data_IF_531084004585
#
_entry.id   IF_531084004585
#
_cell.length_a   1.000
_cell.length_b   1.000
_cell.length_c   1.000
_cell.angle_alpha   90.00
_cell.angle_beta   90.00
_cell.angle_gamma   90.00
#
_symmetry.space_group_name_H-M   'P 1'
#
loop_
_entity.id
_entity.type
_entity.pdbx_description
1 polymer ?
#
# COMPACT_ATOMS: atom_id res chain seq x y z
N UNK A 1 23.00 -8.89 -25.71
CA UNK A 1 24.38 -8.01 -25.29
C UNK A 1 23.97 -6.74 -24.45
N UNK A 2 23.52 -5.89 -25.22
CA UNK A 2 23.37 -4.34 -24.64
C UNK A 2 22.06 -4.76 -22.84
N UNK A 3 21.34 -5.55 -22.57
CA UNK A 3 20.63 -6.21 -21.61
C UNK A 3 21.51 -6.49 -20.23
N UNK A 4 22.57 -7.60 -20.81
CA UNK A 4 23.59 -7.70 -19.82
C UNK A 4 24.56 -6.46 -19.08
N UNK A 5 25.18 -5.27 -20.32
CA UNK A 5 25.82 -4.66 -19.79
C UNK A 5 25.26 -3.78 -18.55
N UNK A 6 23.82 -3.29 -19.16
CA UNK A 6 23.03 -2.55 -18.10
C UNK A 6 22.44 -3.77 -16.81
N UNK A 7 22.68 -4.45 -17.07
CA UNK A 7 22.79 -5.25 -15.54
C UNK A 7 24.08 -5.02 -14.40
N UNK A 8 24.74 -4.48 -14.91
CA UNK A 8 25.94 -4.27 -14.45
C UNK A 8 25.94 -2.88 -13.24
N UNK A 9 24.81 -2.36 -14.05
CA UNK A 9 24.81 -1.04 -13.53
C UNK A 9 23.62 -0.11 -12.44
N UNK A 10 22.45 -1.64 -12.79
CA UNK A 10 21.60 -1.55 -12.25
C UNK A 10 21.25 -2.04 -10.56
N UNK A 11 20.81 -1.11 -9.78
CA UNK A 11 20.67 -1.83 -8.57
C UNK A 11 19.42 -2.50 -8.55
N UNK A 12 19.31 -4.18 -8.29
CA UNK A 12 18.41 -4.63 -7.68
C UNK A 12 17.17 -4.34 -6.72
N UNK A 13 15.69 -4.25 -6.81
CA UNK A 13 14.95 -3.73 -5.95
C UNK A 13 13.72 -4.72 -5.72
N UNK A 14 13.61 -4.55 -3.97
CA UNK A 14 12.47 -5.57 -3.87
C UNK A 14 10.97 -4.07 -3.74
N UNK A 15 10.25 -4.94 -3.80
CA UNK A 15 8.91 -3.29 -3.80
C UNK A 15 7.78 -4.44 -3.01
N UNK A 16 7.51 -3.87 -1.72
CA UNK A 16 6.10 -4.13 -1.36
C UNK A 16 5.18 -3.02 -1.62
N UNK A 17 4.58 -3.38 -2.84
CA UNK A 17 2.83 -3.11 -2.87
C UNK A 17 1.85 -2.65 -2.03
N UNK A 18 1.85 -2.11 -0.79
CA UNK A 18 1.26 -2.52 -0.36
C UNK A 18 -0.47 -1.72 -0.62
N UNK A 19 -1.57 -2.03 -0.02
CA UNK A 19 -2.78 -1.38 -0.01
C UNK A 19 -2.69 0.30 0.49
N UNK A 20 -1.72 0.47 1.54
CA UNK A 20 -1.73 1.73 2.21
C UNK A 20 -0.52 2.22 1.98
N UNK A 21 0.63 1.36 1.95
CA UNK A 21 2.08 1.91 1.64
C UNK A 21 2.68 1.55 0.78
N UNK A 22 3.59 1.38 0.22
CA UNK A 22 4.84 1.22 -0.89
C UNK A 22 5.83 1.38 -0.54
N UNK A 23 6.58 0.17 0.30
CA UNK A 23 8.32 0.55 0.23
C UNK A 23 8.58 0.02 -0.85
N UNK A 24 10.15 0.82 -1.32
CA UNK A 24 11.54 0.19 -2.36
C UNK A 24 12.48 -0.28 -1.41
N UNK A 25 12.89 -1.34 -1.48
CA UNK A 25 14.22 -1.67 -0.86
C UNK A 25 15.02 -2.24 -2.23
N UNK A 26 16.48 -1.27 -1.63
CA UNK A 26 17.73 -1.72 -2.57
C UNK A 26 18.81 -2.32 -2.17
N UNK A 27 19.30 -3.32 -3.25
CA UNK A 27 20.84 -4.10 -2.80
C UNK A 27 21.48 -4.13 -2.19
N UNK A 28 22.19 -3.47 -0.67
CA UNK A 28 22.95 -2.80 -0.29
C UNK A 28 22.84 -1.68 0.20
N UNK A 29 21.57 -0.86 0.35
CA UNK A 29 21.66 0.68 0.51
C UNK A 29 20.35 0.49 1.60
N UNK A 30 19.39 -0.82 1.76
CA UNK A 30 18.59 -0.80 2.56
C UNK A 30 16.77 -0.63 1.84
N UNK A 31 16.13 0.14 3.12
CA UNK A 31 14.48 0.77 2.66
C UNK A 31 15.26 1.94 2.13
N UNK A 32 14.90 2.32 0.72
CA UNK A 32 15.10 3.69 0.13
C UNK A 32 14.11 4.48 -0.35
N UNK A 33 12.69 3.72 0.20
CA UNK A 33 11.53 4.80 -0.43
C UNK A 33 10.34 3.73 0.75
N UNK A 34 9.93 4.93 1.35
CA UNK A 34 8.42 4.37 2.09
C UNK A 34 7.33 5.64 2.11
N UNK A 35 6.00 5.41 1.38
CA UNK A 35 5.59 5.99 0.38
C UNK A 35 3.58 5.57 0.83
N UNK A 36 2.60 6.58 0.93
CA UNK A 36 1.77 6.12 0.83
C UNK A 36 1.49 5.86 -0.64
N UNK A 37 0.21 4.52 -0.84
CA UNK A 37 -0.39 4.18 -1.95
C UNK A 37 -1.28 4.58 -2.47
N UNK A 38 -1.13 6.41 -2.61
CA UNK A 38 -1.88 7.26 -2.65
C UNK A 38 -1.54 7.82 -4.41
N UNK A 39 -2.28 8.21 -5.05
CA UNK A 39 -2.29 9.26 -6.49
C UNK A 39 -3.51 10.14 -6.84
N UNK A 40 -3.33 11.26 -6.78
CA UNK A 40 -4.19 12.35 -7.17
C UNK A 40 -4.44 12.57 -8.62
N UNK A 41 -5.00 12.59 -9.05
CA UNK A 41 -5.42 12.98 -10.65
C UNK A 41 -6.01 13.95 -10.67
N UNK A 42 -5.58 14.75 -11.79
CA UNK A 42 -6.44 16.14 -12.11
C UNK A 42 -7.30 15.68 -13.45
N UNK A 43 -8.55 16.10 -13.35
CA UNK A 43 -9.37 15.91 -14.78
C UNK A 43 -9.35 17.35 -15.42
N UNK A 44 -8.65 17.89 -16.34
CA UNK A 44 -8.88 18.93 -17.17
C UNK A 44 -10.20 19.46 -17.92
N UNK A 45 -10.90 20.73 -17.96
CA UNK A 45 -12.22 20.99 -18.89
C UNK A 45 -12.88 19.58 -19.05
N UNK A 46 -14.33 19.57 -18.15
CA UNK A 46 -15.46 19.06 -17.96
C UNK A 46 -15.92 17.56 -17.79
N UNK A 47 -16.62 16.56 -17.68
CA UNK A 47 -16.91 15.69 -18.06
C UNK A 47 -16.32 14.38 -18.75
N UNK A 48 -15.26 13.83 -18.54
CA UNK A 48 -14.21 13.02 -20.25
C UNK A 48 -12.92 14.06 -20.68
N UNK A 49 -13.18 14.75 -19.77
CA UNK A 49 -12.03 15.42 -20.28
C UNK A 49 -10.30 14.73 -19.87
N UNK A 50 -9.18 15.00 -20.74
CA UNK A 50 -7.89 14.58 -20.26
C UNK A 50 -7.27 13.97 -18.59
N UNK A 51 -7.26 13.24 -18.16
CA UNK A 51 -6.96 12.91 -16.90
C UNK A 51 -4.75 12.90 -16.78
N UNK A 52 -4.41 13.41 -15.77
CA UNK A 52 -3.02 13.24 -15.53
C UNK A 52 -2.57 13.45 -14.00
N UNK A 53 -1.24 12.49 -13.83
CA UNK A 53 -1.35 12.86 -12.55
C UNK A 53 -0.85 14.13 -11.75
N UNK A 54 -1.53 14.54 -10.74
CA UNK A 54 -1.07 15.65 -9.96
C UNK A 54 0.16 15.44 -9.25
N UNK A 55 -0.06 14.37 -8.17
CA UNK A 55 0.49 14.05 -7.82
C UNK A 55 0.53 12.80 -7.11
N UNK A 56 1.82 11.75 -6.49
CA UNK A 56 1.69 10.65 -5.60
C UNK A 56 2.46 10.42 -4.57
N UNK A 57 1.58 9.55 -3.78
CA UNK A 57 2.42 9.31 -2.16
C UNK A 57 2.21 10.70 -1.49
N UNK A 58 3.20 10.63 -0.59
CA UNK A 58 2.78 12.09 0.59
C UNK A 58 2.02 12.84 0.02
N UNK A 59 2.41 13.19 -0.75
CA UNK A 59 1.58 14.48 -0.77
C UNK A 59 0.34 14.20 -2.06
N UNK A 60 -0.15 13.28 -2.32
CA UNK A 60 -1.40 13.02 -2.84
C UNK A 60 -2.32 12.47 -1.42
N UNK A 61 -1.54 11.45 -0.21
CA UNK A 61 -2.26 11.64 0.66
C UNK A 61 -2.38 12.45 1.60
N UNK A 62 -1.96 13.84 1.02
CA UNK A 62 -2.51 15.07 2.23
C UNK A 62 -3.75 15.82 1.54
N UNK A 63 -4.39 14.83 0.01
CA UNK A 63 -5.59 15.56 -0.60
C UNK A 63 -6.64 14.84 -0.58
N UNK A 64 -6.59 13.35 0.16
CA UNK A 64 -7.64 12.88 0.55
C UNK A 64 -8.51 13.65 1.09
N UNK A 65 -9.95 13.23 0.77
CA UNK A 65 -11.27 14.19 1.76
C UNK A 65 -10.78 15.63 0.91
N UNK A 66 -9.56 16.10 0.87
CA UNK A 66 -9.50 18.03 0.67
C UNK A 66 -9.29 18.27 -1.01
N UNK A 67 -9.41 17.66 -1.87
CA UNK A 67 -9.91 18.22 -3.35
C UNK A 67 -10.90 18.83 -3.87
N UNK A 68 -10.74 19.47 -4.61
CA UNK A 68 -12.05 20.20 -5.14
C UNK A 68 -12.39 19.73 -6.13
N UNK A 69 -13.16 19.49 -6.80
CA UNK A 69 -14.00 18.48 -8.00
C UNK A 69 -13.03 18.14 -9.30
N UNK A 70 -12.42 18.71 -9.58
CA UNK A 70 -11.37 18.92 -10.41
C UNK A 70 -10.65 17.49 -10.07
N UNK A 71 -9.76 17.27 -9.11
CA UNK A 71 -8.81 16.48 -8.50
C UNK A 71 -9.54 15.65 -7.92
N UNK A 72 -9.11 14.25 -7.83
CA UNK A 72 -9.43 13.12 -7.72
C UNK A 72 -8.36 12.05 -6.73
N UNK A 73 -8.34 12.11 -5.56
CA UNK A 73 -7.18 11.48 -4.66
C UNK A 73 -7.85 10.05 -4.35
N UNK A 74 -7.40 9.16 -4.81
CA UNK A 74 -7.42 7.87 -4.84
C UNK A 74 -6.17 6.67 -4.27
N UNK A 75 -6.64 5.56 -3.83
CA UNK A 75 -5.79 4.10 -3.65
C UNK A 75 -5.76 3.68 -4.70
N UNK A 76 -4.90 3.30 -5.89
CA UNK A 76 -4.92 2.25 -6.83
C UNK A 76 -4.57 0.37 -6.63
N UNK A 77 -4.60 0.91 -5.53
CA UNK A 77 -4.54 -0.88 -4.87
C UNK A 77 -5.51 -0.40 -3.63
N UNK A 78 -6.75 -1.93 -3.59
CA UNK A 78 -7.61 -1.94 -2.91
C UNK A 78 -7.15 -3.31 -2.06
N UNK A 79 -7.64 -3.90 -0.73
CA UNK A 79 -7.76 -5.32 -0.25
C UNK A 79 -6.58 -6.10 -1.04
N UNK A 80 -5.24 -5.77 -0.95
CA UNK A 80 -4.18 -6.05 -1.90
C UNK A 80 -4.48 -6.62 -3.39
N UNK A 81 -5.14 -6.06 -3.71
CA UNK A 81 -5.69 -6.39 -5.22
C UNK A 81 -5.06 -4.69 -6.05
N UNK A 82 -4.84 -5.11 -7.53
CA UNK A 82 -4.80 -3.52 -7.88
C UNK A 82 -6.27 -3.10 -8.73
N UNK A 83 -6.89 -2.17 -7.94
CA UNK A 83 -8.06 -2.02 -8.75
C UNK A 83 -8.38 -0.58 -9.94
N UNK A 84 -7.05 -0.23 -10.07
CA UNK A 84 -6.81 0.59 -11.24
C UNK A 84 -5.49 0.42 -11.42
N UNK A 85 -5.40 -0.56 -12.53
CA UNK A 85 -4.07 -0.67 -13.59
C UNK A 85 -3.34 0.27 -13.92
N UNK A 86 -4.13 1.72 -14.91
CA UNK A 86 -3.11 2.66 -15.33
C UNK A 86 -2.47 3.36 -14.10
N UNK A 87 -3.24 3.43 -12.94
CA UNK A 87 -2.65 4.37 -12.05
C UNK A 87 -1.64 3.94 -11.33
N UNK A 88 -1.60 2.01 -10.76
CA UNK A 88 -0.91 1.25 -10.42
C UNK A 88 0.64 1.63 -10.69
N UNK A 89 0.30 1.83 -12.65
CA UNK A 89 1.86 1.60 -13.68
C UNK A 89 2.10 3.14 -13.18
N UNK A 90 1.83 3.67 -13.06
CA UNK A 90 2.29 5.21 -13.10
C UNK A 90 2.53 5.61 -11.83
N UNK A 91 2.27 4.96 -10.45
CA UNK A 91 2.24 5.24 -9.38
C UNK A 91 3.90 4.29 -8.94
N UNK A 92 3.87 3.25 -9.72
CA UNK A 92 5.43 2.84 -9.66
C UNK A 92 6.72 3.42 -10.49
N UNK A 93 5.97 3.72 -11.58
CA UNK A 93 6.48 4.38 -12.90
C UNK A 93 7.31 5.57 -11.82
N UNK A 94 6.16 6.69 -11.21
CA UNK A 94 6.90 7.51 -10.09
C UNK A 94 8.02 7.03 -8.87
N UNK A 95 7.57 6.05 -8.25
CA UNK A 95 8.22 5.63 -7.26
C UNK A 95 9.57 5.13 -7.85
N UNK A 96 9.43 4.15 -8.82
CA UNK A 96 11.11 3.74 -9.28
C UNK A 96 11.72 5.04 -9.79
N UNK A 97 11.21 6.01 -10.31
CA UNK A 97 11.75 7.24 -10.73
C UNK A 97 12.27 7.99 -10.32
N UNK A 98 11.89 7.89 -8.72
CA UNK A 98 12.37 8.64 -7.44
C UNK A 98 13.44 8.38 -7.13
N UNK A 99 13.61 6.41 -6.81
CA UNK A 99 14.37 6.19 -6.11
C UNK A 99 15.94 6.05 -6.80
N UNK A 100 15.91 6.68 -8.23
CA UNK A 100 17.03 6.34 -9.16
C UNK A 100 17.61 7.94 -9.72
N UNK A 101 16.81 9.30 -9.24
CA UNK A 101 16.75 10.33 -9.68
C UNK A 101 18.04 10.67 -9.92
N UNK A 102 18.76 10.23 -8.94
CA UNK A 102 20.42 10.82 -8.60
C UNK A 102 21.53 9.97 -9.63
N UNK A 103 21.15 9.14 -10.60
CA UNK A 103 21.31 8.29 -11.44
C UNK A 103 21.96 8.94 -13.29
N UNK A 104 22.94 9.01 -13.47
CA UNK A 104 23.21 9.73 -15.11
C UNK A 104 22.47 8.84 -15.80
N UNK A 105 22.15 7.33 -15.83
CA UNK A 105 20.94 6.65 -16.99
C UNK A 105 19.95 5.82 -16.37
N UNK A 106 18.97 5.58 -17.03
CA UNK A 106 17.54 5.47 -16.50
C UNK A 106 18.57 3.30 -16.62
N UNK A 107 18.25 3.06 -15.11
CA UNK A 107 18.33 1.71 -15.13
C UNK A 107 17.07 0.87 -15.40
N UNK A 108 17.13 -0.43 -15.62
CA UNK A 108 16.69 -1.50 -16.01
C UNK A 108 16.59 -2.49 -14.78
N UNK A 109 16.13 -2.16 -14.29
CA UNK A 109 16.52 -2.89 -13.05
C UNK A 109 15.74 -4.46 -12.87
N UNK A 110 15.71 -5.57 -12.25
CA UNK A 110 15.00 -6.85 -11.78
C UNK A 110 14.77 -6.52 -10.87
N UNK A 111 13.36 -6.25 -10.48
CA UNK A 111 12.01 -6.29 -9.32
C UNK A 111 11.86 -7.44 -8.57
N UNK A 112 11.36 -7.48 -7.25
CA UNK A 112 11.03 -8.86 -6.61
C UNK A 112 9.63 -8.19 -5.98
N UNK A 113 8.71 -8.56 -6.25
CA UNK A 113 7.56 -8.00 -5.77
C UNK A 113 6.44 -8.76 -4.93
N UNK A 114 6.65 -8.38 -3.36
CA UNK A 114 5.16 -9.07 -2.87
C UNK A 114 3.86 -8.96 -2.77
N UNK A 115 2.72 -10.54 -3.22
CA UNK A 115 1.83 -10.61 -3.44
C UNK A 115 1.28 -11.25 -2.23
N UNK A 116 -0.10 -11.02 -2.04
CA UNK A 116 -0.92 -11.71 -1.40
C UNK A 116 -0.91 -13.17 -1.84
N UNK A 117 -1.18 -13.69 -0.68
CA UNK A 117 -1.01 -15.26 -0.96
C UNK A 117 -2.42 -15.75 -1.59
N UNK A 118 -3.70 -14.95 -1.70
CA UNK A 118 -4.88 -15.43 -1.97
C UNK A 118 -4.98 -14.72 -3.03
N UNK A 119 -4.02 -13.92 -4.03
CA UNK A 119 -3.66 -13.56 -5.36
C UNK A 119 -4.08 -14.03 -6.63
N UNK A 120 -4.86 -14.06 -7.56
CA UNK A 120 -5.57 -14.61 -8.33
C UNK A 120 -4.34 -14.80 -9.66
N UNK A 121 -4.43 -15.66 -10.76
CA UNK A 121 -3.47 -15.17 -11.50
C UNK A 121 -3.64 -14.09 -12.42
N UNK A 122 -4.79 -13.59 -12.78
CA UNK A 122 -4.96 -12.31 -13.33
C UNK A 122 -4.12 -11.32 -12.38
N UNK A 123 -4.57 -11.41 -10.76
CA UNK A 123 -3.99 -9.97 -10.05
C UNK A 123 -1.84 -9.95 -10.38
N UNK A 124 -2.12 -11.37 -10.37
CA UNK A 124 -0.08 -11.61 -10.52
C UNK A 124 0.02 -11.10 -11.63
N UNK A 125 -0.73 -11.28 -12.77
CA UNK A 125 -0.32 -11.13 -13.89
C UNK A 125 -0.34 -9.51 -14.06
N UNK A 126 -1.51 -9.02 -13.18
CA UNK A 126 -1.07 -7.57 -13.14
C UNK A 126 -0.34 -6.61 -12.89
N UNK A 127 -0.03 -7.08 -11.12
CA UNK A 127 0.97 -6.39 -10.84
C UNK A 127 2.39 -6.46 -11.50
N UNK A 128 2.58 -7.93 -12.19
CA UNK A 128 4.21 -8.39 -13.44
C UNK A 128 3.66 -7.38 -14.52
N UNK A 129 2.54 -6.85 -15.00
CA UNK A 129 2.68 -6.18 -15.99
C UNK A 129 2.82 -4.35 -15.68
N UNK A 130 2.19 -4.16 -14.59
CA UNK A 130 2.54 -2.70 -14.19
C UNK A 130 3.59 -2.41 -13.64
N UNK A 131 4.47 -3.50 -13.02
CA UNK A 131 6.32 -3.29 -12.96
C UNK A 131 6.99 -3.34 -14.02
N UNK A 132 6.67 -4.16 -14.84
CA UNK A 132 7.49 -3.92 -16.68
C UNK A 132 6.97 -3.01 -17.51
N UNK A 133 6.06 -2.37 -17.39
CA UNK A 133 5.93 -1.05 -17.81
C UNK A 133 5.91 0.06 -16.95
N UNK A 134 6.29 -0.27 -15.44
CA UNK A 134 7.10 1.25 -15.18
C UNK A 134 8.81 0.74 -15.33
N UNK A 135 9.14 0.27 -16.16
CA UNK A 135 10.70 -0.06 -16.37
C UNK A 135 11.47 -1.28 -15.80
N UNK A 136 10.79 -1.91 -14.95
CA UNK A 136 11.86 -3.54 -14.81
C UNK A 136 12.05 -4.35 -15.69
N UNK A 137 13.42 -4.89 -16.32
CA UNK A 137 13.66 -5.56 -16.72
C UNK A 137 13.04 -7.07 -16.85
N UNK A 138 12.85 -7.64 -15.64
CA UNK A 138 12.25 -8.62 -14.83
C UNK A 138 11.99 -8.41 -13.65
N UNK A 139 10.50 -9.30 -13.56
CA UNK A 139 9.85 -9.27 -12.17
C UNK A 139 9.64 -10.41 -11.48
N UNK A 140 10.22 -10.68 -10.47
CA UNK A 140 9.33 -12.09 -9.62
C UNK A 140 8.72 -11.50 -8.65
N UNK A 141 7.76 -11.91 -8.44
CA UNK A 141 6.98 -11.92 -7.10
C UNK A 141 7.12 -13.34 -6.06
N UNK A 142 7.26 -12.66 -5.06
CA UNK A 142 7.24 -13.68 -3.78
C UNK A 142 5.75 -13.29 -3.09
N UNK A 143 5.39 -14.43 -2.62
CA UNK A 143 4.01 -14.71 -1.20
C UNK A 143 3.91 -13.37 0.16
N UNK A 144 3.73 -12.56 -0.11
CA UNK A 144 3.65 -11.70 1.44
C UNK A 144 4.08 -12.54 2.44
N UNK A 145 2.93 -13.49 3.00
CA UNK A 145 3.28 -14.18 4.37
C UNK A 145 5.06 -14.51 4.48
N UNK A 146 5.30 -15.03 3.24
CA UNK A 146 6.18 -15.76 2.92
C UNK A 146 7.84 -14.23 3.59
N UNK A 147 7.65 -13.25 2.61
CA UNK A 147 8.65 -11.87 3.04
C UNK A 147 8.20 -11.79 4.65
N UNK A 148 7.04 -11.50 4.52
CA UNK A 148 6.49 -10.98 6.36
C UNK A 148 7.80 -11.72 7.32
N UNK A 149 7.19 -13.45 7.08
CA UNK A 149 7.89 -14.15 8.21
C UNK A 149 9.60 -14.35 8.18
N UNK A 150 10.22 -13.97 6.84
CA UNK A 150 11.62 -13.72 6.63
C UNK A 150 12.02 -12.20 7.24
N UNK A 151 10.82 -11.17 6.98
CA UNK A 151 11.77 -10.37 7.76
C UNK A 151 11.60 -10.49 9.61
N UNK A 152 10.37 -11.12 10.06
CA UNK A 152 9.83 -11.21 10.89
C UNK A 152 11.52 -11.89 12.15
N UNK A 153 12.13 -12.86 11.23
CA UNK A 153 13.39 -13.27 11.80
C UNK A 153 12.40 -15.00 12.14
N UNK A 154 11.71 -15.29 11.57
CA UNK A 154 11.23 -16.38 11.43
C UNK A 154 12.07 -17.41 10.57
N UNK A 155 12.15 -18.88 11.35
CA UNK A 155 13.37 -19.90 10.97
C UNK A 155 12.24 -20.99 9.86
N UNK A 156 11.49 -20.21 8.91
CA UNK A 156 10.98 -20.72 7.87
C UNK A 156 11.62 -22.15 6.81
N UNK A 157 13.24 -21.75 7.00
CA UNK A 157 14.02 -22.72 6.03
C UNK A 157 13.98 -24.79 6.67
N UNK A 158 14.16 -23.93 8.24
CA UNK A 158 14.00 -25.48 9.14
C UNK A 158 12.62 -26.47 9.25
N UNK A 159 12.72 -27.64 9.60
CA UNK A 159 11.70 -28.83 9.61
C UNK A 159 10.98 -28.10 10.67
N UNK A 160 10.64 -26.95 10.89
CA UNK A 160 9.37 -27.01 11.90
C UNK A 160 8.07 -25.75 11.70
N UNK A 161 7.40 -25.94 12.30
CA UNK A 161 6.30 -24.66 11.53
C UNK A 161 6.09 -23.29 12.38
N UNK A 162 6.38 -22.34 11.54
CA UNK A 162 6.34 -21.46 11.60
C UNK A 162 5.26 -20.42 11.58
N UNK A 163 4.32 -19.58 11.93
CA UNK A 163 3.33 -18.80 12.02
C UNK A 163 3.28 -17.74 12.06
N UNK A 164 3.04 -17.38 10.92
CA UNK A 164 2.87 -15.71 10.50
C UNK A 164 1.31 -15.02 10.34
N UNK A 165 1.39 -13.98 11.44
CA UNK A 165 -0.22 -12.65 10.55
C UNK A 165 -0.32 -12.04 10.56
N UNK A 166 0.39 -11.37 9.27
CA UNK A 166 0.34 -9.99 8.91
C UNK A 166 -1.11 -9.35 8.34
N UNK A 167 -1.12 -8.61 9.14
CA UNK A 167 -2.16 -7.01 9.30
C UNK A 167 -2.14 -5.82 8.63
N UNK A 168 -2.46 -5.92 7.43
CA UNK A 168 -2.07 -4.65 6.10
C UNK A 168 -3.32 -3.74 6.67
N UNK A 169 -3.54 -2.88 5.56
CA UNK A 169 -4.13 -1.67 5.21
C UNK A 169 -5.91 -2.39 4.79
N UNK A 170 -5.46 -3.66 3.76
CA UNK A 170 -6.94 -3.86 3.08
C UNK A 170 -6.91 -5.78 3.91
N UNK A 171 -6.08 -6.22 3.44
CA UNK A 171 -6.04 -7.84 4.36
C UNK A 171 -5.24 -7.36 5.43
N UNK A 172 -5.66 -9.08 5.71
CA UNK A 172 -5.42 -9.96 7.25
C UNK A 172 -4.73 -11.37 6.48
N UNK A 173 -3.50 -11.65 6.24
CA UNK A 173 -2.99 -13.00 5.70
C UNK A 173 -2.46 -13.60 6.98
N UNK A 174 -2.58 -14.82 6.86
CA UNK A 174 -2.34 -15.57 8.53
C UNK A 174 -1.69 -16.87 7.35
N UNK A 175 -0.25 -17.29 7.60
CA UNK A 175 -0.14 -18.42 6.86
C UNK A 175 1.07 -19.38 7.75
N UNK A 176 1.24 -20.77 8.40
CA UNK A 176 2.06 -21.53 8.12
C UNK A 176 2.92 -22.00 7.29
N UNK A 177 4.22 -22.11 7.67
CA UNK A 177 5.30 -22.53 7.05
C UNK A 177 6.13 -23.41 7.40
N UNK A 178 7.11 -24.46 6.64
CA UNK A 178 8.39 -25.06 7.01
C UNK A 178 9.31 -25.56 5.58
N UNK A 179 10.24 -25.60 5.88
CA UNK A 179 11.09 -26.28 4.69
C UNK A 179 11.21 -24.78 3.59
N UNK A 180 11.02 -24.11 3.63
CA UNK A 180 10.61 -22.91 2.73
C UNK A 180 9.52 -22.92 1.67
N UNK A 181 8.43 -23.97 2.45
CA UNK A 181 7.23 -23.86 1.59
C UNK A 181 5.98 -23.76 2.98
N UNK A 182 5.11 -23.04 2.23
CA UNK A 182 4.23 -22.34 2.73
C UNK A 182 2.94 -24.17 2.64
N UNK A 183 2.84 -24.20 3.99
CA UNK A 183 1.97 -25.32 4.65
C UNK A 183 0.44 -25.01 4.23
N UNK A 184 -0.07 -23.70 4.98
CA UNK A 184 -1.15 -23.24 5.09
C UNK A 184 -1.47 -22.08 4.81
N UNK A 185 -2.27 -21.35 3.85
CA UNK A 185 -2.32 -19.64 3.95
C UNK A 185 -3.69 -19.27 4.09
N UNK A 186 -4.43 -18.66 4.64
CA UNK A 186 -5.94 -17.82 4.25
C UNK A 186 -5.76 -16.42 4.28
N UNK A 187 -6.59 -15.69 3.62
CA UNK A 187 -6.12 -13.92 3.65
C UNK A 187 -7.78 -13.35 3.69
N UNK A 188 -8.13 -12.61 4.32
CA UNK A 188 -9.04 -11.70 4.82
C UNK A 188 -9.56 -10.82 4.14
N UNK A 189 -10.25 -9.60 4.15
CA UNK A 189 -10.57 -8.71 3.39
C UNK A 189 -10.77 -7.63 4.51
N UNK A 190 -9.97 -7.96 5.55
CA UNK A 190 -10.16 -7.29 6.81
C UNK A 190 -8.78 -6.55 7.16
N UNK A 191 -8.59 -5.26 7.47
CA UNK A 191 -7.40 -4.65 7.89
C UNK A 191 -7.11 -3.61 8.52
N UNK A 192 -6.70 -2.59 8.55
CA UNK A 192 -6.72 -1.00 8.98
C UNK A 192 -7.98 -0.30 8.59
N UNK A 193 -8.19 -0.26 6.88
CA UNK A 193 -9.14 -0.12 6.65
C UNK A 193 -10.51 -0.21 7.55
N UNK A 194 -10.61 -1.58 7.88
CA UNK A 194 -12.19 -2.00 8.45
C UNK A 194 -11.88 -1.11 9.75
N UNK A 195 -11.03 -1.03 10.44
CA UNK A 195 -10.95 -0.89 11.43
C UNK A 195 -11.40 0.76 11.50
N UNK A 196 -10.61 1.51 10.45
CA UNK A 196 -11.40 2.77 10.00
C UNK A 196 -12.73 3.27 10.17
N UNK A 197 -13.17 2.42 8.91
CA UNK A 197 -15.01 2.50 9.35
C UNK A 197 -15.80 2.13 10.45
N UNK A 198 -14.98 1.12 11.14
CA UNK A 198 -15.91 1.05 12.06
C UNK A 198 -16.22 2.06 13.25
N UNK A 199 -14.36 2.54 13.22
CA UNK A 199 -14.38 3.89 14.01
C UNK A 199 -15.27 4.91 13.30
N UNK A 200 -15.37 5.33 12.22
CA UNK A 200 -15.81 6.54 11.39
C UNK A 200 -17.47 5.95 11.76
N UNK A 201 -18.29 4.66 12.06
CA UNK A 201 -19.40 4.18 12.10
C UNK A 201 -19.90 4.62 13.48
N UNK A 202 -18.73 4.08 14.27
CA UNK A 202 -19.21 4.67 15.68
C UNK A 202 -19.28 6.33 16.25
N UNK A 203 -18.59 7.11 15.64
CA UNK A 203 -18.37 8.23 15.79
C UNK A 203 -19.64 9.13 15.61
N UNK A 204 -20.41 8.39 13.87
CA UNK A 204 -21.52 8.77 13.23
C UNK A 204 -22.25 8.62 13.84
N UNK A 205 -22.66 7.02 14.81
CA UNK A 205 -24.19 6.93 15.54
C UNK A 205 -23.73 7.34 17.08
N UNK A 206 -22.96 7.57 18.04
CA UNK A 206 -23.23 8.07 18.99
C UNK A 206 -22.59 9.62 19.35
N UNK A 207 -22.58 10.34 18.26
CA UNK A 207 -22.30 11.94 18.08
C UNK A 207 -23.01 12.44 17.26
N UNK A 208 -23.62 12.04 16.43
CA UNK A 208 -24.11 12.51 14.94
C UNK A 208 -23.00 13.67 13.90
N UNK A 209 -21.84 13.44 14.41
CA UNK A 209 -20.50 13.81 13.56
C UNK A 209 -19.93 12.97 12.92
N UNK A 210 -20.00 13.49 11.65
CA UNK A 210 -19.28 12.83 10.27
C UNK A 210 -17.87 12.79 10.38
N UNK A 211 -16.76 12.23 10.56
CA UNK A 211 -15.27 12.20 10.28
C UNK A 211 -15.20 11.36 9.09
N UNK A 212 -13.98 12.08 8.43
CA UNK A 212 -13.17 11.20 7.05
C UNK A 212 -12.55 10.00 7.76
N UNK A 213 -11.55 9.47 6.84
CA UNK A 213 -10.92 8.51 6.73
C UNK A 213 -9.54 8.26 7.36
N UNK A 214 -9.06 9.94 7.23
CA UNK A 214 -7.11 9.92 8.03
C UNK A 214 -7.76 10.72 9.20
N UNK A 215 -9.00 10.88 9.73
CA UNK A 215 -9.42 11.42 10.81
C UNK A 215 -9.92 9.99 11.81
N UNK A 216 -10.24 9.29 11.17
CA UNK A 216 -10.57 8.00 12.28
C UNK A 216 -9.13 7.27 11.86
N UNK A 217 -8.32 7.24 11.11
CA UNK A 217 -7.18 6.95 11.28
C UNK A 217 -6.03 7.14 12.19
N UNK A 218 -6.23 8.80 12.48
CA UNK A 218 -5.72 9.84 13.64
C UNK A 218 -6.38 8.80 14.49
N UNK A 219 -7.75 8.48 15.44
CA UNK A 219 -8.34 8.30 16.31
C UNK A 219 -7.39 6.44 16.60
N UNK A 220 -7.01 5.97 15.64
CA UNK A 220 -6.97 4.14 15.75
C UNK A 220 -5.93 4.42 16.04
N UNK A 221 -4.54 5.05 15.69
CA UNK A 221 -3.07 5.44 16.32
C UNK A 221 -3.32 5.98 17.48
N UNK A 222 -4.25 6.90 17.95
CA UNK A 222 -3.77 7.69 19.25
C UNK A 222 -4.73 7.10 20.58
N UNK A 223 -6.11 6.72 20.32
CA UNK A 223 -6.87 5.74 21.20
C UNK A 223 -7.09 4.60 21.57
N UNK A 224 -7.15 3.72 20.50
CA UNK A 224 -8.00 2.54 20.08
C UNK A 224 -7.13 1.31 20.13
N UNK A 225 -7.53 0.28 21.11
CA UNK A 225 -7.10 -0.94 21.28
C UNK A 225 -7.58 -2.13 21.24
N UNK A 226 -7.13 -3.10 21.12
CA UNK A 226 -8.11 -4.18 20.90
C UNK A 226 -8.50 -5.24 22.12
N UNK A 227 -7.84 -4.70 23.01
CA UNK A 227 -7.88 -5.28 24.67
C UNK A 227 -8.17 -3.85 25.33
N UNK A 228 -8.79 -4.04 26.20
CA UNK A 228 -8.96 -2.92 28.06
C UNK A 228 -7.17 -2.50 28.10
N UNK A 229 -6.92 -1.24 28.13
CA UNK A 229 -5.87 -1.30 28.65
C UNK A 229 -6.33 -0.55 30.28
N UNK A 230 -5.30 0.20 31.19
CA UNK A 230 -5.18 0.29 32.43
C UNK A 230 -5.56 1.67 32.15
N UNK A 231 -4.98 2.58 31.54
CA UNK A 231 -5.34 4.33 31.16
C UNK A 231 -6.43 4.29 30.20
N UNK A 232 -7.06 5.19 30.24
CA UNK A 232 -8.16 6.06 29.69
C UNK A 232 -7.39 7.28 28.65
N UNK A 233 -7.56 6.83 27.51
CA UNK A 233 -6.65 7.52 26.51
C UNK A 233 -7.70 8.11 25.76
N UNK A 234 -8.06 9.69 25.80
CA UNK A 234 -8.90 10.68 25.06
C UNK A 234 -7.95 11.32 23.83
N UNK A 235 -8.57 11.43 22.89
CA UNK A 235 -8.51 12.05 21.70
C UNK A 235 -9.58 12.93 21.00
N UNK A 236 -9.43 14.75 20.90
CA UNK A 236 -10.32 15.11 20.44
C UNK A 236 -10.16 15.47 18.83
N UNK A 237 -11.17 15.51 18.12
CA UNK A 237 -11.27 15.04 16.29
C UNK A 237 -12.58 16.20 16.23
N UNK A 238 -12.23 17.17 15.00
CA UNK A 238 -13.00 17.63 14.48
C UNK A 238 -13.78 16.71 12.98
N UNK A 239 -14.99 17.38 12.82
CA UNK A 239 -16.28 16.67 11.70
C UNK A 239 -17.29 17.30 11.12
N UNK A 240 -18.07 16.79 10.62
CA UNK A 240 -19.23 17.42 10.29
C UNK A 240 -20.46 17.63 10.85
N UNK A 241 -21.65 18.15 11.51
CA UNK A 241 -22.33 17.70 12.07
C UNK A 241 -23.85 17.58 11.39
N UNK A 242 -24.21 16.06 11.15
CA UNK A 242 -24.72 15.97 10.53
C UNK A 242 -26.59 16.04 10.41
N UNK A 243 -27.22 17.03 11.82
CA UNK A 243 -28.04 17.79 11.95
C UNK A 243 -28.21 19.35 11.49
N UNK A 244 -26.64 19.63 11.48
CA UNK A 244 -26.74 21.18 11.49
C UNK A 244 -25.89 22.02 9.82
N UNK A 245 -25.16 20.25 9.53
CA UNK A 245 -24.07 20.18 8.13
C UNK A 245 -23.08 21.38 8.31
N UNK A 246 -22.76 21.66 10.07
CA UNK A 246 -21.41 22.95 10.14
C UNK A 246 -20.51 21.88 10.69
N UNK A 247 -18.98 22.43 10.41
CA UNK A 247 -18.20 21.86 11.34
C UNK A 247 -18.33 22.31 12.95
N UNK A 248 -18.08 20.82 13.35
CA UNK A 248 -17.75 20.59 14.91
C UNK A 248 -16.51 20.12 15.28
#
# INVERSE_FOLDING_TARGET
>A
MFSALRGLLSNDLSIDLGTANTLIYSRGQGIVLNEPSVVAIRQDRGPGGPKSIEAVGTDAKKMLGRTPDSINAKRPMKDGVIADFTYTEKMLQHFIRKVHENQFFRPSPRVLICVPCGATQVERRAIRESALGAGARKVYLIEEPMAAAIGAGLPVDEAQGSMVLDIGGGTSEVAVMSLNGIVYSDSVRIGGDRFDDAIINYVRRNYGILIGEATAEKIKFEVAAAYPGKDLLEVEVKGRNLSEGVPR
#
